data_IF_703897998845
#
_entry.id   IF_703897998845
#
_cell.length_a   1.000
_cell.length_b   1.000
_cell.length_c   1.000
_cell.angle_alpha   90.00
_cell.angle_beta   90.00
_cell.angle_gamma   90.00
#
_symmetry.space_group_name_H-M   'P 1'
#
loop_
_entity.id
_entity.type
_entity.pdbx_description
1 polymer ?
#
# COMPACT_ATOMS: atom_id res chain seq x y z
N UNK A 1 4.69 -23.23 7.55
CA UNK A 1 4.41 -22.10 8.32
C UNK A 1 3.51 -21.96 7.13
N UNK A 2 2.17 -22.29 7.33
CA UNK A 2 1.20 -22.01 6.66
C UNK A 2 1.30 -19.98 6.53
N UNK A 3 1.24 -19.37 5.25
CA UNK A 3 1.30 -18.27 4.71
C UNK A 3 -0.36 -18.18 4.83
N UNK A 4 -0.64 -17.70 5.79
CA UNK A 4 -2.41 -17.09 5.82
C UNK A 4 -2.22 -15.96 4.99
N UNK A 5 -3.13 -16.16 3.98
CA UNK A 5 -4.07 -15.20 3.09
C UNK A 5 -4.26 -13.56 4.26
N UNK A 6 -4.45 -12.53 3.08
CA UNK A 6 -4.38 -11.60 3.04
C UNK A 6 -5.87 -11.18 3.90
N UNK A 7 -6.77 -10.77 5.20
CA UNK A 7 -7.79 -9.90 5.20
C UNK A 7 -8.52 -8.87 4.53
N UNK A 8 -8.86 -8.91 4.07
CA UNK A 8 -9.98 -7.84 3.15
C UNK A 8 -10.98 -7.32 3.66
N UNK A 9 -11.14 -6.43 4.60
CA UNK A 9 -12.52 -5.81 5.01
C UNK A 9 -12.95 -4.88 4.20
N UNK A 10 -14.86 -5.03 4.34
CA UNK A 10 -15.59 -3.90 3.34
C UNK A 10 -15.20 -2.66 4.02
N UNK A 11 -15.73 -1.61 2.80
CA UNK A 11 -15.68 0.01 2.87
C UNK A 11 -16.49 0.12 3.68
N UNK A 12 -16.27 0.88 4.93
CA UNK A 12 -17.34 1.34 6.05
C UNK A 12 -17.18 2.66 5.95
N UNK A 13 -18.43 3.75 6.17
CA UNK A 13 -18.36 4.81 6.86
C UNK A 13 -17.61 5.08 7.99
N UNK A 14 -16.84 5.84 8.02
CA UNK A 14 -15.64 6.51 9.24
C UNK A 14 -16.49 7.59 10.01
N UNK A 15 -16.57 7.32 11.12
CA UNK A 15 -16.82 8.40 12.09
C UNK A 15 -15.37 9.07 12.59
N UNK A 16 -15.09 10.33 11.52
CA UNK A 16 -13.88 10.99 11.84
C UNK A 16 -13.82 11.38 13.26
N UNK A 17 -14.92 11.59 14.01
CA UNK A 17 -14.76 12.30 15.58
C UNK A 17 -14.86 11.10 16.24
N UNK A 18 -15.48 9.70 15.99
CA UNK A 18 -14.86 8.69 17.09
C UNK A 18 -14.04 8.65 17.87
N UNK A 19 -14.01 7.94 19.51
CA UNK A 19 -12.86 7.47 19.72
C UNK A 19 -11.75 7.13 19.37
N UNK A 20 -9.98 6.62 19.50
CA UNK A 20 -9.43 6.04 18.68
C UNK A 20 -9.79 4.43 19.21
N UNK A 21 -10.63 4.25 20.10
CA UNK A 21 -10.99 2.82 20.64
C UNK A 21 -11.97 2.24 19.18
N UNK A 22 -12.94 3.38 18.41
CA UNK A 22 -13.66 3.08 17.42
C UNK A 22 -13.34 3.24 16.16
N UNK A 23 -11.94 4.17 15.98
CA UNK A 23 -11.39 4.18 14.54
C UNK A 23 -11.53 2.64 13.78
N UNK A 24 -11.48 1.57 14.42
CA UNK A 24 -11.02 0.44 13.71
C UNK A 24 -12.33 -0.63 14.90
N UNK A 25 -12.74 -1.07 14.13
CA UNK A 25 -13.84 -2.47 14.30
C UNK A 25 -12.91 -3.49 15.13
N UNK A 26 -13.70 -4.00 16.55
CA UNK A 26 -13.10 -5.12 16.83
C UNK A 26 -12.59 -6.10 16.19
N UNK A 27 -13.03 -6.41 15.20
CA UNK A 27 -12.77 -7.96 14.03
C UNK A 27 -11.72 -6.87 13.29
N UNK A 28 -11.21 -5.77 12.72
CA UNK A 28 -10.64 -5.14 12.36
C UNK A 28 -9.39 -5.31 13.10
N UNK A 29 -9.57 -4.95 14.69
CA UNK A 29 -8.42 -5.39 15.48
C UNK A 29 -8.09 -6.97 16.01
N UNK A 30 -9.03 -7.33 15.90
CA UNK A 30 -9.02 -9.09 16.81
C UNK A 30 -8.96 -10.23 15.83
N UNK A 31 -8.94 -9.48 14.86
CA UNK A 31 -8.27 -10.71 13.55
C UNK A 31 -6.79 -11.27 13.54
N UNK A 32 -6.87 -12.64 14.13
CA UNK A 32 -5.67 -13.01 14.84
C UNK A 32 -4.28 -12.95 14.68
N UNK A 33 -4.10 -11.51 14.23
CA UNK A 33 -2.58 -10.79 14.66
C UNK A 33 -2.53 -9.72 15.49
N UNK A 34 -3.38 -9.46 15.86
CA UNK A 34 -3.90 -8.39 17.19
C UNK A 34 -2.59 -7.32 16.90
N UNK A 35 -1.33 -7.12 16.16
CA UNK A 35 -0.31 -5.97 15.74
C UNK A 35 0.04 -6.42 14.60
N UNK A 36 -0.90 -6.62 13.64
CA UNK A 36 -0.62 -7.26 12.02
C UNK A 36 -0.29 -6.02 11.55
N UNK A 37 0.37 -5.92 10.72
CA UNK A 37 0.89 -5.08 9.55
C UNK A 37 -0.87 -4.79 9.11
N UNK A 38 -1.10 -3.48 8.18
CA UNK A 38 -1.94 -2.97 7.79
C UNK A 38 -2.14 -2.33 6.91
N UNK A 39 -3.14 -2.10 5.85
CA UNK A 39 -3.51 -1.02 4.98
C UNK A 39 -4.46 -0.79 5.01
N UNK A 40 -4.65 0.94 5.14
CA UNK A 40 -5.94 1.59 5.57
C UNK A 40 -6.18 2.56 4.10
N UNK A 41 -7.17 2.49 3.46
CA UNK A 41 -7.35 3.07 2.80
C UNK A 41 -8.75 4.60 2.56
N UNK A 42 -8.84 5.40 2.32
CA UNK A 42 -9.50 6.44 2.45
C UNK A 42 -9.88 7.38 1.75
N UNK A 43 -11.21 7.27 1.60
CA UNK A 43 -12.01 8.11 0.59
C UNK A 43 -13.49 8.83 0.86
N UNK A 44 -13.36 9.80 -0.24
CA UNK A 44 -14.20 11.44 -0.09
C UNK A 44 -15.47 10.81 0.10
N UNK A 45 -16.70 11.48 0.11
CA UNK A 45 -18.13 11.19 0.06
C UNK A 45 -18.68 10.60 -1.12
N UNK A 46 -18.02 11.04 -2.25
CA UNK A 46 -18.39 10.77 -3.34
C UNK A 46 -17.56 9.30 -4.27
N UNK A 47 -16.88 8.74 -2.79
CA UNK A 47 -16.13 7.58 -3.46
C UNK A 47 -14.72 7.65 -3.86
N UNK A 48 -14.30 8.90 -4.07
CA UNK A 48 -12.80 9.15 -4.81
C UNK A 48 -11.76 8.69 -3.70
N UNK A 49 -10.72 8.15 -4.18
CA UNK A 49 -9.22 7.75 -3.17
C UNK A 49 -8.74 9.52 -2.47
N UNK A 50 -9.00 9.56 -1.67
CA UNK A 50 -8.34 10.77 -0.96
C UNK A 50 -6.87 10.28 -0.48
N UNK A 51 -6.58 9.43 0.38
CA UNK A 51 -5.34 9.02 1.38
C UNK A 51 -5.28 7.17 1.48
N UNK A 52 -4.12 6.58 1.11
CA UNK A 52 -3.78 5.66 1.41
C UNK A 52 -2.59 5.34 2.25
N UNK A 53 -2.34 3.98 3.32
CA UNK A 53 -1.38 3.91 4.04
C UNK A 53 -1.56 2.80 4.78
N UNK A 54 -0.05 2.29 4.98
CA UNK A 54 0.65 1.22 5.97
C UNK A 54 0.52 1.84 7.68
N UNK A 55 0.18 0.86 8.44
CA UNK A 55 0.65 0.73 9.85
C UNK A 55 1.12 -0.47 10.15
N UNK A 56 2.18 -0.81 11.12
CA UNK A 56 2.65 -1.75 12.06
C UNK A 56 1.28 -2.18 13.19
N UNK A 57 0.52 -2.02 12.87
CA UNK A 57 -0.90 -2.62 14.01
C UNK A 57 -1.43 -1.90 15.04
N UNK A 58 -1.16 -0.16 15.00
CA UNK A 58 -1.89 0.49 16.07
C UNK A 58 -2.50 1.14 15.21
N UNK A 59 -3.66 1.64 16.25
CA UNK A 59 -4.41 2.98 15.73
C UNK A 59 -4.24 3.84 15.86
N UNK A 60 -2.95 4.05 16.59
CA UNK A 60 -1.93 5.71 16.83
C UNK A 60 -1.81 6.17 15.79
N UNK A 61 -1.62 5.45 14.11
CA UNK A 61 -1.59 5.87 13.27
C UNK A 61 -2.88 6.97 12.22
N UNK A 62 -3.77 6.48 12.62
CA UNK A 62 -5.00 7.08 12.22
C UNK A 62 -5.14 8.27 13.64
N UNK A 63 -4.63 8.09 14.96
CA UNK A 63 -5.22 9.59 15.33
C UNK A 63 -3.94 10.93 15.18
N UNK A 64 -2.90 9.81 14.66
CA UNK A 64 -1.81 11.38 14.01
C UNK A 64 -2.30 11.88 12.93
N UNK A 65 -3.50 11.21 12.38
CA UNK A 65 -3.59 11.81 11.01
C UNK A 65 -4.92 12.90 11.14
N UNK A 66 -5.19 12.13 12.11
CA UNK A 66 -6.73 13.26 12.53
C UNK A 66 -6.44 14.45 13.03
N UNK A 67 -4.74 14.31 13.43
CA UNK A 67 -4.74 15.70 13.84
C UNK A 67 -3.83 16.45 13.57
N UNK A 68 -3.29 16.35 12.60
CA UNK A 68 -2.02 16.55 11.55
C UNK A 68 -2.13 16.73 10.03
N UNK A 69 -3.25 15.82 9.45
CA UNK A 69 -3.22 15.55 7.98
C UNK A 69 -4.34 16.39 7.63
N UNK A 70 -4.19 17.45 6.61
CA UNK A 70 -4.97 18.77 5.92
C UNK A 70 -6.08 17.44 5.25
N UNK A 71 -5.98 16.48 4.68
CA UNK A 71 -7.05 15.82 4.28
C UNK A 71 -8.00 15.01 5.05
N UNK A 72 -7.87 14.79 6.23
CA UNK A 72 -8.73 14.34 7.06
C UNK A 72 -9.76 14.67 7.11
N UNK A 73 -10.28 15.91 6.95
CA UNK A 73 -11.57 16.32 6.74
C UNK A 73 -12.52 16.02 5.55
N UNK A 74 -11.49 15.65 4.56
CA UNK A 74 -12.35 15.57 3.32
C UNK A 74 -13.12 13.81 3.29
N UNK A 75 -12.20 12.82 4.22
CA UNK A 75 -12.84 11.65 4.33
C UNK A 75 -14.15 11.28 5.12
N UNK A 76 -14.70 10.35 4.12
CA UNK A 76 -15.98 9.79 4.61
C UNK A 76 -16.28 8.11 4.98
N UNK A 77 -15.21 7.54 3.95
CA UNK A 77 -15.22 6.27 4.28
C UNK A 77 -13.71 5.67 4.30
N UNK A 78 -13.59 4.78 5.27
CA UNK A 78 -12.32 3.62 5.40
C UNK A 78 -12.25 2.17 4.60
N UNK A 79 -11.34 1.94 4.05
CA UNK A 79 -11.71 0.13 4.27
C UNK A 79 -9.97 -0.26 4.89
N UNK A 80 -10.45 -1.18 5.32
CA UNK A 80 -9.05 -2.20 5.88
C UNK A 80 -8.34 -3.19 5.88
N UNK A 81 -7.22 -3.44 5.13
CA UNK A 81 -6.82 -4.79 4.85
C UNK A 81 -5.91 -5.18 5.69
N UNK A 82 -5.65 -6.35 6.22
CA UNK A 82 -4.37 -7.33 7.34
C UNK A 82 -3.48 -7.67 5.83
N UNK A 83 -2.12 -7.90 6.74
CA UNK A 83 -1.73 -8.92 6.08
C UNK A 83 -0.46 -9.66 6.84
N UNK A 84 -0.17 -10.71 6.59
CA UNK A 84 0.89 -11.56 7.09
C UNK A 84 2.03 -10.58 7.79
N UNK A 85 2.73 -9.80 6.80
CA UNK A 85 3.93 -9.24 7.18
C UNK A 85 3.76 -7.73 6.42
N UNK A 86 4.75 -6.99 7.57
CA UNK A 86 4.52 -5.43 6.80
C UNK A 86 4.70 -5.22 5.09
N UNK A 87 6.08 -6.08 4.86
CA UNK A 87 6.36 -6.41 3.44
C UNK A 87 5.30 -6.36 2.43
N UNK A 88 4.47 -7.23 3.23
CA UNK A 88 3.05 -7.46 1.90
C UNK A 88 2.29 -6.02 1.66
N UNK A 89 1.91 -5.49 3.08
CA UNK A 89 1.37 -4.47 3.26
C UNK A 89 1.92 -3.32 2.78
N UNK A 90 3.09 -3.03 2.40
CA UNK A 90 4.01 -2.35 1.75
C UNK A 90 3.86 -2.15 0.33
N UNK A 91 4.00 -3.56 -0.07
CA UNK A 91 3.35 -4.03 -1.68
C UNK A 91 2.23 -3.51 -1.96
N UNK A 92 1.05 -4.03 -1.11
CA UNK A 92 -0.13 -3.77 -1.34
C UNK A 92 -0.56 -2.71 -1.29
N UNK A 93 -0.29 -1.73 -0.55
CA UNK A 93 0.28 -0.15 -0.84
C UNK A 93 0.43 0.59 -1.93
N UNK A 94 1.42 0.14 -1.92
CA UNK A 94 1.90 0.39 -3.21
C UNK A 94 1.24 0.31 -4.74
N UNK A 95 0.92 -1.11 -4.72
CA UNK A 95 -0.09 -0.95 -5.95
C UNK A 95 -1.50 -0.64 -6.11
N UNK A 96 -2.36 -0.76 -4.81
CA UNK A 96 -3.28 0.46 -4.55
C UNK A 96 -3.05 1.92 -5.04
N UNK A 97 -1.62 2.50 -4.75
CA UNK A 97 -1.39 3.63 -4.73
C UNK A 97 -1.56 4.26 -6.15
N UNK A 98 -0.88 3.08 -6.90
CA UNK A 98 -0.38 3.14 -8.75
C UNK A 98 -1.55 2.92 -9.46
N UNK A 99 -2.52 2.03 -9.05
CA UNK A 99 -4.26 1.56 -9.28
C UNK A 99 -4.84 2.53 -9.40
N UNK A 100 -5.01 3.59 -7.84
CA UNK A 100 -6.47 4.14 -7.63
C UNK A 100 -5.54 5.61 -8.00
N UNK A 101 -4.40 5.91 -7.64
CA UNK A 101 -3.80 7.27 -7.74
C UNK A 101 -4.25 8.59 -6.69
N UNK A 102 -4.35 8.12 -5.19
CA UNK A 102 -4.90 8.86 -4.18
C UNK A 102 -4.55 10.04 -4.67
N UNK A 103 -5.62 11.55 -3.98
CA UNK A 103 -5.13 12.68 -4.23
C UNK A 103 -4.27 12.99 -2.90
N UNK A 104 -4.23 12.93 -2.01
CA UNK A 104 -2.95 13.21 -1.03
C UNK A 104 -1.62 11.84 -1.03
N UNK A 105 -1.70 11.13 -1.47
CA UNK A 105 -0.20 10.30 -1.23
C UNK A 105 0.99 10.71 -2.63
N UNK A 106 0.60 11.48 -3.48
CA UNK A 106 1.37 12.36 -3.86
C UNK A 106 1.74 13.12 -3.85
N UNK A 107 1.44 14.03 -2.68
CA UNK A 107 2.36 15.17 -1.64
C UNK A 107 3.11 14.81 -0.76
N UNK A 108 3.59 13.36 -0.54
CA UNK A 108 4.03 12.60 0.58
C UNK A 108 5.39 11.88 0.06
N UNK A 109 5.50 11.35 -1.01
CA UNK A 109 6.48 11.09 -2.17
C UNK A 109 7.33 11.70 -2.23
N UNK A 110 8.51 12.15 -1.04
CA UNK A 110 10.05 12.13 -1.43
C UNK A 110 10.11 11.49 -2.91
N UNK A 111 10.66 12.60 -4.27
CA UNK A 111 10.97 11.57 -5.28
C UNK A 111 11.87 10.37 -4.67
N UNK A 112 11.29 9.13 -4.88
CA UNK A 112 12.29 8.04 -4.62
C UNK A 112 13.77 8.84 -5.39
N UNK A 113 14.66 8.51 -4.75
CA UNK A 113 15.94 8.77 -4.92
C UNK A 113 16.20 8.15 -6.45
N UNK A 114 16.21 8.33 -7.37
CA UNK A 114 15.97 8.23 -8.59
C UNK A 114 17.66 7.83 -8.11
N UNK A 115 18.38 6.92 -8.35
CA UNK A 115 19.49 6.75 -8.68
C UNK A 115 19.50 7.01 -10.34
N UNK A 116 19.61 8.32 -11.04
CA UNK A 116 19.72 8.41 -12.33
C UNK A 116 21.56 8.26 -12.92
N UNK A 117 22.02 6.85 -12.32
CA UNK A 117 22.83 7.23 -12.76
C UNK A 117 22.90 7.55 -14.64
N UNK A 118 24.05 8.56 -14.52
CA UNK A 118 24.20 9.08 -15.74
C UNK A 118 25.29 8.20 -16.41
N UNK A 119 25.11 8.05 -17.30
CA UNK A 119 26.44 6.98 -17.89
C UNK A 119 26.83 7.86 -19.27
N UNK A 120 28.22 7.65 -18.82
CA UNK A 120 28.84 9.22 -20.43
C UNK A 120 29.04 8.20 -21.56
N UNK A 121 28.37 6.77 -21.38
CA UNK A 121 29.08 5.71 -22.19
C UNK A 121 28.05 5.29 -23.22
N UNK A 122 26.46 5.75 -22.64
CA UNK A 122 24.93 4.84 -22.72
C UNK A 122 24.84 3.60 -22.71
N UNK A 123 23.53 3.07 -22.89
CA UNK A 123 23.25 2.22 -22.16
C UNK A 123 23.72 0.53 -22.18
N UNK A 124 24.16 0.44 -23.41
CA UNK A 124 24.97 -0.39 -24.27
C UNK A 124 26.12 -0.62 -23.40
N UNK A 125 27.08 0.13 -23.02
CA UNK A 125 28.49 -0.20 -22.70
C UNK A 125 28.28 -0.44 -21.25
N UNK A 126 27.56 -0.04 -20.13
CA UNK A 126 26.89 -0.53 -19.12
C UNK A 126 26.32 -1.87 -18.85
N UNK A 127 25.84 -1.95 -19.87
CA UNK A 127 24.82 -4.08 -20.24
C UNK A 127 26.08 -4.53 -20.85
N UNK A 128 27.46 -3.85 -20.98
CA UNK A 128 28.56 -5.04 -21.06
C UNK A 128 29.76 -4.95 -20.30
N UNK A 129 29.32 -3.65 -19.37
CA UNK A 129 30.71 -3.95 -18.42
C UNK A 129 29.72 -4.56 -17.18
N UNK A 130 28.55 -4.36 -16.64
CA UNK A 130 27.93 -4.94 -15.86
C UNK A 130 28.01 -7.11 -16.38
N UNK A 131 27.38 -7.18 -17.36
CA UNK A 131 27.65 -8.72 -17.68
C UNK A 131 29.02 -8.95 -17.72
N UNK A 132 29.96 -8.29 -17.55
CA UNK A 132 31.46 -8.75 -17.19
C UNK A 132 32.06 -8.80 -16.37
N UNK A 133 31.62 -8.33 -15.09
CA UNK A 133 32.02 -7.59 -13.81
C UNK A 133 30.67 -8.49 -12.77
N UNK A 134 29.97 -8.90 -13.13
CA UNK A 134 28.44 -9.23 -12.48
C UNK A 134 29.09 -10.69 -12.30
N UNK A 135 28.54 -11.41 -11.08
CA UNK A 135 28.38 -13.10 -11.07
C UNK A 135 26.95 -13.30 -11.89
N UNK A 136 27.80 -14.41 -12.85
CA UNK A 136 27.04 -15.18 -13.24
C UNK A 136 25.10 -15.36 -13.32
N UNK A 137 25.39 -15.42 -11.74
CA UNK A 137 24.05 -16.06 -10.88
C UNK A 137 23.30 -14.74 -11.11
N UNK A 138 23.96 -13.43 -10.76
CA UNK A 138 23.48 -12.35 -11.05
C UNK A 138 22.54 -11.76 -12.22
N UNK A 139 23.59 -11.95 -12.95
CA UNK A 139 22.91 -11.81 -14.55
C UNK A 139 21.59 -12.74 -15.04
N UNK A 140 21.89 -14.04 -14.64
CA UNK A 140 20.77 -15.19 -15.19
C UNK A 140 19.61 -15.03 -14.48
N UNK A 141 19.69 -14.18 -13.09
CA UNK A 141 18.36 -14.04 -12.23
C UNK A 141 17.72 -12.57 -12.78
N UNK A 142 18.00 -11.68 -12.76
CA UNK A 142 18.05 -10.32 -13.63
C UNK A 142 17.40 -10.93 -14.95
N UNK A 143 17.79 -11.54 -15.60
CA UNK A 143 17.27 -11.89 -16.94
C UNK A 143 16.08 -12.87 -16.57
N UNK A 144 15.95 -13.57 -16.06
CA UNK A 144 14.51 -14.04 -15.27
C UNK A 144 13.41 -13.39 -15.45
N UNK A 145 14.03 -12.19 -14.19
CA UNK A 145 12.92 -11.15 -14.09
C UNK A 145 12.74 -10.27 -14.83
N UNK A 146 13.48 -10.21 -16.26
CA UNK A 146 13.07 -9.30 -17.23
C UNK A 146 12.19 -9.85 -17.76
N UNK A 147 12.59 -10.94 -18.22
CA UNK A 147 11.34 -11.91 -19.13
C UNK A 147 10.60 -12.30 -18.59
N UNK A 148 10.11 -11.78 -17.21
CA UNK A 148 8.56 -12.62 -16.73
C UNK A 148 8.71 -10.65 -15.87
N UNK A 149 7.84 -10.16 -16.87
CA UNK A 149 7.55 -8.22 -16.14
C UNK A 149 6.55 -8.39 -15.38
N UNK A 150 5.91 -9.37 -14.63
CA UNK A 150 4.56 -10.02 -14.11
C UNK A 150 4.78 -10.19 -12.95
N UNK A 151 6.37 -10.96 -12.82
CA UNK A 151 7.06 -11.39 -11.29
C UNK A 151 7.54 -9.65 -10.50
N UNK A 152 6.98 -8.61 -11.28
CA UNK A 152 7.46 -7.17 -10.83
C UNK A 152 6.18 -6.72 -10.66
N UNK A 153 4.75 -7.01 -11.27
CA UNK A 153 3.89 -5.98 -10.79
C UNK A 153 2.85 -6.72 -9.64
N UNK A 154 3.15 -6.22 -8.11
CA UNK A 154 2.17 -6.81 -7.16
C UNK A 154 1.31 -6.71 -7.99
N UNK A 155 0.06 -7.82 -7.41
CA UNK A 155 -1.20 -7.82 -7.90
C UNK A 155 -1.96 -6.64 -6.69
N UNK A 156 -2.97 -5.94 -7.51
CA UNK A 156 -3.44 -4.66 -6.46
C UNK A 156 -4.44 -5.51 -5.55
N UNK A 157 -3.95 -4.89 -4.53
CA UNK A 157 -5.23 -5.40 -3.57
C UNK A 157 -6.98 -4.88 -4.01
N UNK A 158 -8.59 -6.09 -3.92
CA UNK A 158 -9.30 -5.95 -4.54
C UNK A 158 -9.38 -4.47 -3.91
N UNK A 159 -10.56 -3.71 -4.89
CA UNK A 159 -10.87 -2.44 -4.97
C UNK A 159 -11.95 -2.51 -3.77
N UNK A 160 -11.85 -1.18 -3.68
CA UNK A 160 -13.26 -1.10 -2.49
C UNK A 160 -14.39 -1.66 -2.38
N UNK A 161 -14.67 -2.52 -1.53
CA UNK A 161 -16.50 -2.79 -1.61
C UNK A 161 -16.97 -2.13 -0.71
N UNK A 162 -17.95 -1.40 -1.27
CA UNK A 162 -19.16 0.11 -0.59
C UNK A 162 -19.91 -1.00 -0.03
N UNK A 163 -20.26 -1.36 1.35
CA UNK A 163 -21.26 -2.20 1.24
C UNK A 163 -23.23 -0.97 0.92
N UNK A 164 -23.55 -1.03 0.33
CA UNK A 164 -24.72 -0.61 0.43
C UNK A 164 -25.90 -0.56 1.85
N UNK A 165 -26.13 0.81 2.24
CA UNK A 165 -27.26 0.56 3.39
C UNK A 165 -28.37 0.40 3.09
N UNK A 166 -28.24 0.24 1.77
CA UNK A 166 -30.29 -0.44 1.80
C UNK A 166 -30.47 -1.65 1.54
N UNK A 167 -30.33 -2.57 2.48
CA UNK A 167 -30.43 -3.55 2.63
C UNK A 167 -30.50 -3.34 3.81
N UNK A 168 -30.89 -2.83 5.94
CA UNK A 168 -30.83 -3.27 6.57
C UNK A 168 -32.34 -2.66 6.62
#
# INVERSE_FOLDING_TARGET
MDATEPKHFPTRRLDRDAPVADLLTTEEMSSHWAIGPYVYRFYAADQRPVYFGVSSGSALRLVDHRRTAAWWPLVEFISISVYPTYREATKAETAAIQAESPAFNRQGLRPRKQAVIKFEDGAQAIAAELHRAAPTELVRDLARLLAAPELFQPTPPPGPVFVDEAQA
#
